data_IF_387298388287
#
_entry.id   IF_387298388287
#
_cell.length_a   1.000
_cell.length_b   1.000
_cell.length_c   1.000
_cell.angle_alpha   90.00
_cell.angle_beta   90.00
_cell.angle_gamma   90.00
#
_symmetry.space_group_name_H-M   'P 1'
#
loop_
_entity.id
_entity.type
_entity.pdbx_description
1 polymer ?
#
# COMPACT_ATOMS: atom_id res chain seq x y z
N UNK A 1 -31.69 -0.66 -11.35
CA UNK A 1 -32.17 -1.38 -10.25
C UNK A 1 -33.18 0.48 -9.52
N UNK A 2 -34.47 0.09 -9.36
CA UNK A 2 -34.81 0.97 -9.00
C UNK A 2 -34.73 0.80 -7.20
N UNK A 3 -34.67 2.00 -6.46
CA UNK A 3 -34.12 2.55 -5.18
C UNK A 3 -35.29 1.26 -4.17
N UNK A 4 -36.64 1.56 -4.40
CA UNK A 4 -37.31 0.17 -3.91
C UNK A 4 -37.28 -1.03 -3.79
N UNK A 5 -36.12 -1.36 -4.86
CA UNK A 5 -35.78 -2.86 -4.51
C UNK A 5 -34.66 -3.07 -3.94
N UNK A 6 -33.61 -2.27 -3.94
CA UNK A 6 -32.77 -2.34 -3.18
C UNK A 6 -33.05 -2.02 -1.69
N UNK A 7 -34.35 -1.67 -1.50
CA UNK A 7 -34.53 -0.93 0.06
C UNK A 7 -35.18 -2.34 0.59
N UNK A 8 -36.39 -3.36 -0.69
CA UNK A 8 -36.86 -4.19 -0.25
C UNK A 8 -35.58 -5.50 0.22
N UNK A 9 -34.95 -5.94 -0.20
CA UNK A 9 -33.32 -6.71 0.13
C UNK A 9 -32.96 -6.18 1.58
N UNK A 10 -32.65 -4.76 1.81
CA UNK A 10 -31.98 -3.88 3.17
C UNK A 10 -32.89 -4.35 4.54
N UNK A 11 -34.13 -4.80 3.96
CA UNK A 11 -35.13 -5.04 4.52
C UNK A 11 -35.21 -6.40 5.45
N UNK A 12 -34.80 -7.58 4.45
CA UNK A 12 -34.95 -8.68 4.70
C UNK A 12 -33.76 -8.86 5.59
N UNK A 13 -32.44 -8.11 5.12
CA UNK A 13 -31.25 -8.51 6.04
C UNK A 13 -31.26 -7.90 7.30
N UNK A 14 -32.11 -6.82 7.05
CA UNK A 14 -32.40 -6.23 8.83
C UNK A 14 -33.38 -7.23 9.99
N UNK A 15 -34.27 -7.51 9.07
CA UNK A 15 -35.21 -8.39 9.89
C UNK A 15 -34.86 -9.66 10.47
N UNK A 16 -33.27 -10.64 9.38
CA UNK A 16 -32.54 -11.90 10.21
C UNK A 16 -31.54 -11.05 11.19
N UNK A 17 -31.29 -9.45 10.87
CA UNK A 17 -30.28 -9.35 11.62
C UNK A 17 -31.33 -8.87 13.15
N UNK A 18 -31.95 -8.27 13.45
CA UNK A 18 -32.82 -7.73 14.49
C UNK A 18 -33.54 -9.29 15.12
N UNK A 19 -33.24 -10.34 14.60
CA UNK A 19 -33.61 -11.74 15.51
C UNK A 19 -32.28 -12.05 16.27
N UNK A 20 -31.03 -11.67 16.21
CA UNK A 20 -29.80 -11.90 16.55
C UNK A 20 -29.17 -10.17 17.54
N UNK A 21 -29.76 -9.81 18.27
CA UNK A 21 -29.50 -8.36 18.92
C UNK A 21 -28.31 -8.31 19.56
N UNK A 22 -27.94 -9.64 20.45
CA UNK A 22 -27.34 -9.33 21.39
C UNK A 22 -25.53 -10.00 20.92
N UNK A 23 -25.13 -9.96 19.85
CA UNK A 23 -23.71 -10.28 19.02
C UNK A 23 -23.43 -9.08 18.23
N UNK A 24 -23.03 -8.29 18.23
CA UNK A 24 -22.48 -6.56 18.73
C UNK A 24 -21.07 -7.11 16.83
N UNK A 25 -21.08 -8.40 17.02
CA UNK A 25 -20.30 -9.06 15.42
C UNK A 25 -20.64 -9.99 14.63
N UNK A 26 -21.76 -10.41 15.14
CA UNK A 26 -22.45 -11.73 14.56
C UNK A 26 -22.26 -11.77 13.15
N UNK A 27 -22.65 -10.46 12.40
CA UNK A 27 -22.54 -10.03 10.96
C UNK A 27 -21.25 -10.77 10.01
N UNK A 28 -20.26 -10.40 10.86
CA UNK A 28 -18.98 -11.31 10.21
C UNK A 28 -18.33 -12.89 10.88
N UNK A 29 -19.60 -13.60 11.93
CA UNK A 29 -19.36 -14.34 12.04
C UNK A 29 -20.35 -15.52 11.73
N UNK A 30 -21.24 -15.61 10.56
CA UNK A 30 -22.42 -15.85 10.33
C UNK A 30 -21.50 -16.83 8.75
N UNK A 31 -21.68 -18.18 8.81
CA UNK A 31 -21.03 -18.95 7.98
C UNK A 31 -21.80 -18.47 6.50
N UNK A 32 -20.92 -18.40 4.94
CA UNK A 32 -21.63 -18.30 3.83
C UNK A 32 -22.56 -20.06 3.53
N UNK A 33 -23.48 -18.98 3.09
CA UNK A 33 -24.91 -19.86 3.12
C UNK A 33 -24.12 -21.15 1.68
N UNK A 34 -24.25 -21.94 1.82
CA UNK A 34 -23.94 -22.90 0.73
C UNK A 34 -25.15 -23.13 -0.36
N UNK A 35 -24.88 -22.63 -1.45
CA UNK A 35 -25.43 -22.46 -3.07
C UNK A 35 -26.31 -23.83 -3.57
N UNK A 36 -27.40 -23.70 -3.63
CA UNK A 36 -27.91 -25.02 -3.98
C UNK A 36 -27.84 -24.93 -5.70
N UNK A 37 -28.06 -26.05 -7.01
CA UNK A 37 -28.06 -25.71 -8.44
C UNK A 37 -29.60 -25.28 -8.78
N UNK A 38 -30.07 -25.70 -7.80
CA UNK A 38 -31.73 -25.58 -8.16
C UNK A 38 -32.22 -24.12 -7.96
N UNK A 39 -31.41 -23.44 -6.76
CA UNK A 39 -31.85 -22.03 -6.56
C UNK A 39 -31.00 -21.04 -7.69
N UNK A 40 -29.92 -21.75 -8.06
CA UNK A 40 -29.40 -20.91 -9.28
C UNK A 40 -29.81 -21.06 -10.75
N UNK A 41 -30.83 -22.12 -11.07
CA UNK A 41 -31.25 -22.61 -12.31
C UNK A 41 -32.26 -21.49 -12.50
N UNK A 42 -33.16 -21.27 -10.97
CA UNK A 42 -34.08 -20.25 -10.85
C UNK A 42 -33.70 -18.84 -11.11
N UNK A 43 -32.51 -18.45 -10.35
CA UNK A 43 -32.09 -16.95 -10.55
C UNK A 43 -31.22 -17.14 -12.13
N UNK A 44 -30.64 -17.93 -13.05
CA UNK A 44 -30.49 -17.97 -14.23
C UNK A 44 -31.51 -17.63 -15.15
N UNK A 45 -32.89 -17.91 -14.69
CA UNK A 45 -33.84 -17.37 -15.73
C UNK A 45 -34.30 -15.75 -15.48
N UNK A 46 -33.85 -15.24 -14.55
CA UNK A 46 -34.19 -13.84 -14.27
C UNK A 46 -32.93 -12.79 -15.01
N UNK A 47 -31.54 -13.22 -14.62
CA UNK A 47 -30.16 -12.70 -15.49
C UNK A 47 -29.45 -13.44 -15.86
N UNK A 48 -28.55 -12.85 -16.36
CA UNK A 48 -27.40 -13.47 -16.84
C UNK A 48 -26.03 -13.33 -16.13
N UNK A 49 -26.24 -12.34 -15.39
CA UNK A 49 -25.01 -11.84 -14.20
C UNK A 49 -25.04 -12.14 -12.79
N UNK A 50 -24.15 -12.26 -12.55
CA UNK A 50 -24.24 -12.51 -10.78
C UNK A 50 -23.19 -11.77 -10.32
N UNK A 51 -23.37 -10.93 -8.96
CA UNK A 51 -22.73 -9.91 -8.38
C UNK A 51 -22.32 -10.88 -6.94
N UNK A 52 -21.78 -11.35 -6.26
CA UNK A 52 -20.59 -12.10 -5.14
C UNK A 52 -20.31 -11.25 -4.32
N UNK A 53 -20.51 -10.88 -3.45
CA UNK A 53 -19.44 -10.35 -2.42
C UNK A 53 -18.73 -11.36 -1.32
N UNK A 54 -17.56 -11.00 -1.64
CA UNK A 54 -16.82 -11.23 -0.41
C UNK A 54 -16.72 -10.30 0.29
N UNK A 55 -16.85 -10.98 1.79
CA UNK A 55 -16.32 -9.96 2.99
C UNK A 55 -15.73 -10.26 3.94
N UNK A 56 -14.94 -9.45 4.19
CA UNK A 56 -13.91 -10.11 5.18
C UNK A 56 -14.05 -8.37 6.84
N UNK A 57 -13.58 -8.92 8.34
CA UNK A 57 -13.34 -7.90 9.05
C UNK A 57 -12.13 -7.82 9.21
N UNK A 58 -11.53 -6.60 9.77
CA UNK A 58 -10.05 -6.63 10.95
C UNK A 58 -10.47 -5.68 11.85
N UNK A 59 -9.65 -6.20 13.09
CA UNK A 59 -9.29 -4.91 14.07
C UNK A 59 -8.64 -4.90 15.04
N UNK A 60 -8.74 -4.00 15.91
CA UNK A 60 -7.70 -3.83 17.40
C UNK A 60 -7.63 -4.95 17.65
N UNK A 61 -6.80 -5.48 18.50
CA UNK A 61 -6.65 -6.85 19.35
C UNK A 61 -6.52 -8.24 18.51
N UNK A 62 -6.39 -8.31 17.29
CA UNK A 62 -6.41 -9.58 16.74
C UNK A 62 -6.05 -9.47 15.74
N UNK A 63 -4.61 -10.23 15.05
CA UNK A 63 -4.31 -9.94 13.31
C UNK A 63 -5.31 -10.97 12.69
N UNK A 64 -5.08 -11.04 11.21
CA UNK A 64 -5.87 -11.76 10.38
C UNK A 64 -5.41 -13.15 10.29
N UNK A 65 -5.89 -14.15 10.10
CA UNK A 65 -5.47 -15.84 9.65
C UNK A 65 -5.48 -16.21 8.56
N UNK A 66 -4.79 -17.43 8.26
CA UNK A 66 -5.29 -18.08 6.92
C UNK A 66 -6.42 -18.70 6.68
N UNK A 67 -6.86 -18.95 7.75
CA UNK A 67 -8.35 -19.46 7.82
C UNK A 67 -8.78 -18.88 9.35
N UNK A 68 -10.13 -18.86 9.67
CA UNK A 68 -10.80 -18.48 10.34
C UNK A 68 -11.97 -19.20 10.48
N UNK A 69 -12.20 -19.89 11.93
CA UNK A 69 -13.37 -21.07 12.45
C UNK A 69 -14.35 -19.99 13.34
N UNK A 70 -15.82 -20.12 13.44
CA UNK A 70 -16.74 -19.70 14.36
C UNK A 70 -17.30 -20.72 15.28
N UNK A 71 -18.09 -20.68 16.12
CA UNK A 71 -18.89 -21.70 16.46
C UNK A 71 -20.27 -21.01 17.13
N UNK A 72 -21.19 -21.70 16.43
CA UNK A 72 -22.66 -21.21 16.72
C UNK A 72 -23.30 -22.54 17.35
N UNK A 73 -23.42 -21.91 18.40
CA UNK A 73 -23.91 -23.49 19.25
C UNK A 73 -23.19 -24.42 19.55
N UNK A 74 -23.55 -25.76 19.14
CA UNK A 74 -22.73 -26.98 19.25
C UNK A 74 -21.69 -27.46 17.61
N UNK A 75 -21.94 -26.43 16.97
CA UNK A 75 -21.73 -26.54 15.50
C UNK A 75 -20.02 -25.57 15.49
N UNK A 76 -19.18 -25.80 14.66
CA UNK A 76 -18.25 -24.98 14.24
C UNK A 76 -18.24 -25.14 12.25
N UNK A 77 -17.96 -24.06 12.05
CA UNK A 77 -17.97 -23.49 10.49
C UNK A 77 -16.87 -22.51 10.46
N UNK A 78 -15.34 -23.19 9.09
CA UNK A 78 -15.17 -22.39 8.25
C UNK A 78 -15.44 -21.24 7.72
N UNK A 79 -15.50 -20.06 7.93
CA UNK A 79 -15.66 -18.59 7.56
C UNK A 79 -14.78 -17.59 6.68
N UNK A 80 -13.44 -18.39 6.39
CA UNK A 80 -12.39 -17.75 5.01
C UNK A 80 -11.80 -16.95 6.46
N UNK A 81 -10.73 -16.08 6.12
CA UNK A 81 -9.89 -14.80 6.30
C UNK A 81 -9.02 -14.44 5.39
N UNK A 82 -7.84 -14.65 5.11
CA UNK A 82 -7.17 -14.33 4.11
C UNK A 82 -7.07 -15.53 2.94
N UNK A 83 -7.48 -16.57 2.87
CA UNK A 83 -7.60 -17.62 2.46
C UNK A 83 -9.77 -17.38 2.35
N UNK A 84 -10.30 -18.10 1.22
CA UNK A 84 -11.31 -17.99 1.12
C UNK A 84 -11.58 -19.53 1.27
N UNK A 85 -12.95 -19.76 2.01
CA UNK A 85 -13.35 -20.90 2.68
C UNK A 85 -13.78 -21.66 1.64
N UNK A 86 -14.13 -22.86 1.95
CA UNK A 86 -14.47 -24.13 1.25
C UNK A 86 -15.42 -23.97 0.68
N UNK A 87 -16.98 -23.28 1.50
CA UNK A 87 -17.92 -22.93 0.85
C UNK A 87 -17.88 -21.80 -0.47
N UNK A 88 -17.08 -20.83 0.25
CA UNK A 88 -17.13 -19.48 -0.67
C UNK A 88 -16.85 -20.39 -1.65
N UNK A 89 -15.04 -21.11 -2.31
CA UNK A 89 -15.06 -21.61 -3.35
C UNK A 89 -15.58 -22.43 -3.77
N UNK A 90 -16.66 -22.97 -3.74
CA UNK A 90 -17.54 -24.16 -3.69
C UNK A 90 -18.94 -23.13 -4.38
N UNK A 91 -19.01 -22.48 -3.74
CA UNK A 91 -20.19 -21.26 -4.16
C UNK A 91 -19.78 -20.47 -5.21
N UNK A 92 -18.82 -20.17 -5.56
CA UNK A 92 -17.91 -19.24 -6.92
C UNK A 92 -18.15 -20.06 -8.12
N UNK A 93 -17.27 -21.46 -7.96
CA UNK A 93 -17.89 -22.17 -8.97
C UNK A 93 -19.46 -22.64 -9.71
N UNK A 94 -20.21 -22.82 -8.45
CA UNK A 94 -21.43 -22.91 -8.59
C UNK A 94 -21.54 -21.53 -9.80
N UNK A 95 -21.75 -20.14 -8.82
CA UNK A 95 -21.85 -18.72 -10.22
C UNK A 95 -21.10 -19.05 -10.99
N UNK A 96 -20.00 -19.26 -11.27
CA UNK A 96 -19.21 -19.01 -12.62
C UNK A 96 -19.82 -20.60 -13.52
N UNK A 97 -20.69 -21.42 -13.24
CA UNK A 97 -21.01 -22.56 -14.03
C UNK A 97 -22.43 -22.32 -14.53
N UNK A 98 -22.88 -21.23 -13.63
CA UNK A 98 -24.39 -20.93 -13.49
C UNK A 98 -25.08 -19.35 -14.90
N UNK A 99 -23.67 -18.90 -14.06
CA UNK A 99 -24.24 -17.39 -14.89
C UNK A 99 -23.24 -16.84 -16.53
N UNK A 100 -23.44 -16.35 -17.26
CA UNK A 100 -22.71 -15.99 -18.13
C UNK A 100 -21.44 -14.77 -18.12
N UNK A 101 -22.23 -13.78 -16.94
CA UNK A 101 -21.26 -12.89 -16.08
C UNK A 101 -20.95 -13.26 -14.43
N UNK A 102 -19.75 -13.10 -14.15
CA UNK A 102 -19.62 -13.10 -12.50
C UNK A 102 -18.53 -11.95 -12.39
N UNK A 103 -19.02 -11.15 -11.42
CA UNK A 103 -18.65 -10.05 -10.90
C UNK A 103 -18.38 -10.07 -9.45
N UNK A 104 -16.87 -9.78 -8.49
CA UNK A 104 -16.57 -10.21 -7.42
C UNK A 104 -16.05 -8.59 -7.03
N UNK A 105 -17.06 -8.44 -5.64
CA UNK A 105 -17.12 -7.54 -5.00
C UNK A 105 -16.25 -7.51 -3.55
N UNK A 106 -15.63 -7.11 -3.58
CA UNK A 106 -14.42 -7.15 -2.21
C UNK A 106 -14.47 -6.32 -1.17
N UNK A 107 -15.03 -6.20 -0.10
CA UNK A 107 -15.88 -5.82 1.18
C UNK A 107 -14.91 -5.43 2.16
N UNK A 108 -13.66 -5.78 1.88
CA UNK A 108 -12.53 -6.53 2.67
C UNK A 108 -11.68 -5.29 3.10
N UNK A 109 -11.04 -5.92 4.50
CA UNK A 109 -10.42 -5.07 5.30
C UNK A 109 -8.69 -4.18 4.40
N UNK A 110 -8.39 -5.45 3.84
CA UNK A 110 -6.82 -5.21 3.40
C UNK A 110 -6.75 -6.88 1.76
N UNK A 111 -5.39 -7.00 1.46
CA UNK A 111 -5.09 -8.19 0.73
C UNK A 111 -5.71 -9.34 1.50
N UNK A 112 -6.37 -10.15 0.42
CA UNK A 112 -6.91 -11.40 0.75
C UNK A 112 -6.17 -12.31 -0.47
N UNK A 113 -6.23 -13.42 -0.90
CA UNK A 113 -5.46 -14.35 -1.71
C UNK A 113 -5.23 -14.17 -2.84
N UNK A 114 -4.40 -13.64 -3.71
CA UNK A 114 -4.94 -13.57 -5.30
C UNK A 114 -5.00 -15.09 -5.78
N UNK A 115 -4.48 -16.09 -5.58
CA UNK A 115 -4.76 -17.29 -6.07
C UNK A 115 -6.25 -18.01 -5.72
N UNK A 116 -6.92 -17.50 -4.69
CA UNK A 116 -8.32 -17.98 -4.54
C UNK A 116 -9.30 -16.83 -5.04
N UNK A 117 -8.89 -15.80 -5.50
CA UNK A 117 -9.33 -15.17 -6.74
C UNK A 117 -9.39 -15.28 -8.06
N UNK A 118 -8.37 -15.56 -8.38
CA UNK A 118 -7.50 -15.80 -9.68
C UNK A 118 -8.49 -17.64 -9.83
N UNK A 119 -8.75 -18.39 -8.99
CA UNK A 119 -9.05 -19.37 -8.87
C UNK A 119 -10.89 -19.37 -9.12
N UNK A 120 -11.72 -18.31 -9.17
CA UNK A 120 -12.91 -17.86 -9.07
C UNK A 120 -13.49 -17.50 -10.33
N UNK A 121 -12.42 -17.44 -11.32
CA UNK A 121 -12.25 -16.84 -12.70
C UNK A 121 -13.47 -15.84 -12.48
N UNK A 122 -13.76 -15.09 -12.02
CA UNK A 122 -14.19 -14.20 -12.28
C UNK A 122 -14.05 -13.13 -13.37
N UNK A 123 -15.18 -12.40 -14.24
CA UNK A 123 -15.03 -11.99 -15.14
C UNK A 123 -14.69 -10.13 -14.93
N UNK A 124 -14.78 -9.42 -13.96
CA UNK A 124 -14.40 -8.46 -12.87
C UNK A 124 -14.08 -8.65 -11.70
N UNK A 125 -13.22 -7.93 -10.99
CA UNK A 125 -12.97 -7.64 -9.41
C UNK A 125 -13.21 -6.44 -9.21
N UNK A 126 -13.93 -5.72 -8.55
CA UNK A 126 -13.77 -4.98 -7.78
C UNK A 126 -13.25 -4.62 -6.12
N UNK A 127 -12.44 -3.88 -5.82
CA UNK A 127 -11.96 -4.03 -4.81
C UNK A 127 -13.10 -2.46 -3.84
N UNK A 128 -13.66 -3.07 -3.02
CA UNK A 128 -14.75 -1.85 -2.53
C UNK A 128 -14.02 -1.15 -1.38
N UNK A 129 -13.15 -2.25 -0.53
CA UNK A 129 -13.00 -1.89 0.68
C UNK A 129 -13.84 -1.75 1.89
N UNK A 130 -13.62 -0.98 3.15
CA UNK A 130 -14.46 -1.01 3.74
C UNK A 130 -15.31 0.57 3.79
N UNK A 131 -15.85 0.73 2.84
CA UNK A 131 -16.60 2.30 2.56
C UNK A 131 -17.26 2.96 3.39
N UNK A 132 -17.46 2.19 4.86
CA UNK A 132 -18.65 3.44 5.77
C UNK A 132 -19.59 3.03 5.15
N UNK A 133 -21.04 4.04 6.02
CA UNK A 133 -22.33 3.85 5.69
C UNK A 133 -23.05 3.97 4.48
N UNK A 134 -22.14 4.68 3.22
CA UNK A 134 -22.67 5.07 1.68
C UNK A 134 -21.69 4.00 0.81
N UNK A 135 -21.22 3.12 1.49
CA UNK A 135 -20.47 2.42 0.86
C UNK A 135 -21.17 1.29 -0.40
N UNK A 136 -22.47 1.25 0.34
CA UNK A 136 -23.28 0.48 -0.88
C UNK A 136 -23.82 1.34 -1.98
N UNK A 137 -24.58 2.72 -1.90
CA UNK A 137 -24.45 3.57 -2.92
C UNK A 137 -23.16 3.96 -3.77
N UNK A 138 -22.23 3.78 -3.37
CA UNK A 138 -20.77 4.15 -4.07
C UNK A 138 -20.39 2.56 -5.18
N UNK A 139 -20.38 1.54 -4.54
CA UNK A 139 -20.21 0.40 -5.05
C UNK A 139 -21.41 0.15 -6.38
N UNK A 140 -22.95 0.79 -6.09
CA UNK A 140 -23.95 0.75 -7.35
C UNK A 140 -23.47 1.66 -8.12
N UNK A 141 -23.13 2.98 -7.78
CA UNK A 141 -22.74 4.06 -8.85
C UNK A 141 -21.36 3.69 -9.54
N UNK A 142 -20.70 2.45 -8.98
CA UNK A 142 -19.74 1.65 -10.04
C UNK A 142 -19.83 1.07 -10.82
N UNK A 143 -20.52 0.01 -10.59
CA UNK A 143 -21.41 -0.84 -11.02
C UNK A 143 -21.89 -0.60 -12.23
N UNK A 144 -22.79 0.43 -11.68
CA UNK A 144 -24.09 0.90 -13.45
C UNK A 144 -23.23 1.97 -14.08
N UNK A 145 -21.75 2.05 -13.97
CA UNK A 145 -21.15 3.16 -14.50
C UNK A 145 -21.29 4.54 -14.58
N UNK A 146 -22.39 4.75 -13.78
CA UNK A 146 -22.78 5.97 -13.16
C UNK A 146 -21.37 6.96 -12.92
N UNK A 147 -20.17 5.72 -12.26
CA UNK A 147 -19.19 6.50 -12.06
C UNK A 147 -18.23 5.44 -12.58
N UNK A 148 -16.85 6.01 -13.10
CA UNK A 148 -15.73 5.19 -13.62
C UNK A 148 -15.08 4.77 -11.99
N UNK A 149 -14.55 3.53 -12.02
CA UNK A 149 -13.44 3.67 -11.43
C UNK A 149 -12.18 4.01 -11.11
N UNK A 150 -11.38 4.16 -10.50
CA UNK A 150 -10.17 5.50 -10.49
C UNK A 150 -9.06 5.34 -9.46
N UNK A 151 -9.25 4.18 -8.32
CA UNK A 151 -8.65 3.95 -7.61
C UNK A 151 -7.19 2.69 -7.64
N UNK A 152 -6.14 3.04 -6.68
CA UNK A 152 -5.08 2.38 -7.03
C UNK A 152 -4.65 1.62 -5.89
N UNK A 153 -4.17 1.01 -6.15
CA UNK A 153 -3.81 -0.33 -4.99
C UNK A 153 -2.52 0.37 -4.02
N UNK A 154 -2.84 0.76 -2.82
CA UNK A 154 -1.48 1.30 -1.70
C UNK A 154 -0.88 0.14 -0.90
N UNK A 155 -0.81 -1.34 -1.40
CA UNK A 155 -0.18 -2.28 -1.07
C UNK A 155 -0.14 -2.89 -2.23
N UNK A 156 1.02 -3.58 -2.71
CA UNK A 156 1.47 -4.59 -3.53
C UNK A 156 0.82 -5.83 -2.91
N UNK A 157 -0.18 -6.57 -3.72
CA UNK A 157 -1.19 -7.94 -3.21
C UNK A 157 -0.26 -8.89 -3.78
N UNK A 158 0.29 -9.80 -3.16
CA UNK A 158 1.49 -10.74 -3.52
C UNK A 158 0.43 -12.07 -4.04
N UNK A 159 0.90 -12.85 -4.88
CA UNK A 159 0.73 -13.72 -5.50
C UNK A 159 0.72 -15.14 -4.82
N UNK A 160 1.39 -15.31 -3.86
CA UNK A 160 1.17 -16.11 -2.56
C UNK A 160 1.45 -15.35 -1.22
N UNK A 161 1.50 -15.61 -0.01
CA UNK A 161 1.62 -15.17 0.68
C UNK A 161 3.25 -15.40 1.39
N UNK A 162 3.53 -16.53 1.02
CA UNK A 162 4.65 -16.81 1.20
C UNK A 162 5.99 -15.50 0.39
N UNK A 163 5.16 -15.33 -0.51
CA UNK A 163 6.19 -13.79 -1.23
C UNK A 163 6.09 -12.86 -0.90
N UNK A 164 5.65 -12.22 0.97
CA UNK A 164 6.06 -11.19 1.30
C UNK A 164 7.12 -11.48 2.25
N UNK A 165 7.93 -10.50 2.39
CA UNK A 165 9.26 -10.82 2.74
C UNK A 165 9.22 -11.30 4.59
N UNK A 166 8.27 -10.63 4.89
CA UNK A 166 7.72 -10.62 6.05
C UNK A 166 7.05 -12.43 6.25
N UNK A 167 6.53 -12.94 5.82
CA UNK A 167 5.81 -14.05 5.93
C UNK A 167 6.10 -15.42 6.44
N UNK A 168 7.56 -15.21 6.61
CA UNK A 168 8.38 -16.06 7.49
C UNK A 168 8.71 -15.43 8.70
N UNK A 169 8.36 -14.77 9.25
CA UNK A 169 9.51 -13.65 10.59
C UNK A 169 7.85 -13.28 11.42
N UNK A 170 6.27 -12.90 10.80
CA UNK A 170 5.85 -11.97 11.33
C UNK A 170 5.44 -13.22 12.37
N UNK A 171 4.86 -12.63 13.52
CA UNK A 171 4.28 -13.05 14.81
C UNK A 171 5.06 -14.59 15.41
N UNK A 172 5.98 -14.91 14.78
CA UNK A 172 6.79 -16.16 15.24
C UNK A 172 6.94 -16.06 16.74
N UNK A 173 7.34 -14.73 17.11
CA UNK A 173 7.73 -14.87 19.10
C UNK A 173 6.64 -13.57 19.19
N UNK A 174 5.79 -13.49 19.64
CA UNK A 174 4.85 -12.25 20.27
C UNK A 174 5.50 -11.49 20.86
N UNK A 175 6.72 -11.81 21.57
CA UNK A 175 7.36 -10.54 22.44
C UNK A 175 8.42 -9.85 21.54
N UNK A 176 8.68 -10.16 20.39
CA UNK A 176 10.16 -9.94 19.12
C UNK A 176 9.68 -9.97 18.12
N UNK A 177 9.49 -9.31 17.14
CA UNK A 177 9.62 -9.53 15.67
C UNK A 177 10.63 -8.85 15.69
N UNK A 178 11.77 -9.56 14.28
CA UNK A 178 12.95 -8.74 14.03
C UNK A 178 12.66 -8.66 12.51
N UNK A 179 13.04 -7.11 12.36
CA UNK A 179 12.81 -6.60 10.62
C UNK A 179 14.20 -7.44 9.82
N UNK A 180 14.05 -8.50 9.39
CA UNK A 180 15.08 -8.39 8.66
C UNK A 180 15.34 -8.52 7.26
N UNK A 181 13.85 -7.75 7.10
CA UNK A 181 13.28 -6.95 5.67
C UNK A 181 14.15 -5.28 5.78
N UNK A 182 14.88 -4.93 6.55
CA UNK A 182 15.10 -3.81 6.67
C UNK A 182 14.12 -2.96 5.99
N UNK A 183 14.72 -2.00 4.94
CA UNK A 183 14.01 -1.07 4.15
C UNK A 183 13.20 -1.57 3.15
N UNK A 184 13.35 -3.04 2.90
CA UNK A 184 12.35 -3.68 1.71
C UNK A 184 11.06 -4.23 2.09
N UNK A 185 9.95 -3.28 2.39
CA UNK A 185 8.73 -3.62 2.86
C UNK A 185 8.00 -3.76 1.46
N UNK A 186 6.93 -4.38 1.03
CA UNK A 186 5.98 -4.05 -0.01
C UNK A 186 6.89 -4.21 -1.40
N UNK A 187 6.75 -3.18 -2.34
CA UNK A 187 6.75 -3.09 -3.85
C UNK A 187 8.24 -2.52 -3.45
N UNK A 188 8.76 -2.47 -3.10
CA UNK A 188 10.63 -2.05 -2.37
C UNK A 188 11.21 -3.60 -2.69
N UNK A 189 10.92 -4.78 -1.82
CA UNK A 189 11.18 -5.75 -2.04
C UNK A 189 10.46 -6.50 -3.66
N UNK A 190 9.32 -6.54 -3.94
CA UNK A 190 9.37 -7.02 -5.03
C UNK A 190 9.83 -6.33 -6.22
N UNK A 191 10.13 -5.33 -6.39
CA UNK A 191 10.64 -4.79 -7.70
C UNK A 191 12.19 -4.91 -7.49
N UNK A 192 13.30 -4.51 -6.29
CA UNK A 192 14.28 -5.07 -6.21
C UNK A 192 14.44 -6.24 -6.25
N UNK A 193 13.48 -7.41 -5.58
CA UNK A 193 14.25 -9.14 -5.89
C UNK A 193 13.73 -9.80 -7.12
N UNK A 194 13.01 -8.61 -8.13
CA UNK A 194 12.26 -9.74 -9.01
C UNK A 194 11.18 -10.46 -9.22
N UNK A 195 10.52 -10.52 -7.30
CA UNK A 195 9.51 -11.44 -6.91
C UNK A 195 7.73 -10.38 -7.77
N UNK A 196 7.47 -11.40 -8.38
CA UNK A 196 5.96 -11.77 -9.53
C UNK A 196 5.22 -11.09 -8.42
N UNK A 197 4.67 -9.85 -8.77
CA UNK A 197 3.18 -9.35 -7.56
C UNK A 197 1.91 -10.16 -8.31
N UNK A 198 0.72 -10.58 -7.64
CA UNK A 198 -0.95 -10.44 -8.02
C UNK A 198 -0.96 -9.21 -8.64
N UNK A 199 -0.89 -8.19 -7.99
CA UNK A 199 -1.34 -6.93 -8.47
C UNK A 199 -0.15 -5.75 -7.43
N UNK A 200 0.73 -5.06 -8.29
CA UNK A 200 1.67 -4.10 -8.15
C UNK A 200 1.43 -3.21 -7.18
N UNK A 201 1.74 -2.86 -6.34
CA UNK A 201 1.44 -1.43 -5.74
C UNK A 201 1.58 -0.23 -6.97
N UNK A 202 0.46 0.32 -6.28
CA UNK A 202 -0.35 1.37 -7.13
C UNK A 202 -1.19 1.36 -8.76
N UNK A 203 -1.88 -0.28 -8.86
CA UNK A 203 -2.16 -0.41 -9.94
C UNK A 203 -3.87 -0.16 -9.73
N UNK A 204 -4.56 -0.40 -10.61
CA UNK A 204 -5.79 -0.37 -10.83
C UNK A 204 -6.54 -0.01 -11.85
N UNK A 205 -7.53 -0.53 -12.27
CA UNK A 205 -7.99 -0.28 -13.88
C UNK A 205 -9.16 0.44 -13.43
N UNK A 206 -9.55 1.28 -15.08
CA UNK A 206 -10.67 1.59 -14.93
C UNK A 206 -11.82 1.49 -16.42
N UNK A 207 -13.10 1.92 -16.13
CA UNK A 207 -13.38 1.56 -17.62
C UNK A 207 -13.39 2.42 -18.84
N UNK A 208 -12.12 3.13 -19.02
CA UNK A 208 -11.78 3.59 -19.94
C UNK A 208 -10.33 3.89 -19.86
N UNK A 209 -9.68 3.82 -21.29
CA UNK A 209 -8.18 3.82 -21.34
C UNK A 209 -7.41 5.00 -21.29
N UNK A 210 -6.11 5.77 -20.48
CA UNK A 210 -5.37 6.72 -21.08
C UNK A 210 -4.07 6.44 -21.61
N UNK A 211 -3.33 7.64 -22.08
CA UNK A 211 -2.49 7.38 -22.49
C UNK A 211 -1.53 8.86 -22.14
N UNK A 212 -0.24 8.58 -21.42
CA UNK A 212 0.89 9.19 -21.26
C UNK A 212 1.42 9.41 -22.50
N UNK A 213 1.47 10.63 -22.96
CA UNK A 213 2.33 11.63 -24.03
C UNK A 213 2.92 12.73 -23.43
N UNK A 214 4.24 13.35 -24.08
CA UNK A 214 4.80 14.40 -23.64
C UNK A 214 5.46 14.71 -22.59
N UNK A 215 6.23 13.25 -22.16
CA UNK A 215 7.23 13.27 -20.82
C UNK A 215 8.13 14.18 -20.59
N UNK A 216 7.75 15.25 -20.22
CA UNK A 216 9.49 16.28 -19.43
C UNK A 216 9.58 15.90 -18.37
N UNK A 217 10.73 16.52 -17.92
CA UNK A 217 11.54 17.03 -17.35
C UNK A 217 11.97 18.22 -17.09
N UNK A 218 12.46 18.87 -16.11
CA UNK A 218 12.98 20.22 -15.89
C UNK A 218 12.92 20.40 -14.32
N UNK A 219 14.13 21.23 -14.36
CA UNK A 219 14.51 21.52 -12.94
C UNK A 219 14.48 23.13 -12.20
N UNK A 220 13.81 23.01 -11.60
CA UNK A 220 13.58 24.53 -10.75
C UNK A 220 14.19 24.53 -9.34
N UNK A 221 14.83 25.24 -9.50
CA UNK A 221 15.71 25.52 -8.46
C UNK A 221 16.34 23.94 -7.72
N UNK A 222 15.29 23.79 -6.86
CA UNK A 222 15.83 22.28 -5.89
C UNK A 222 14.42 21.49 -6.22
N UNK A 223 14.16 21.61 -7.25
CA UNK A 223 12.36 20.83 -6.95
C UNK A 223 12.55 19.98 -8.96
N UNK A 224 12.82 18.78 -8.47
CA UNK A 224 12.53 18.05 -10.16
C UNK A 224 10.90 18.86 -10.66
N UNK A 225 10.72 18.87 -11.72
CA UNK A 225 9.52 19.25 -11.88
C UNK A 225 8.75 18.39 -13.81
N UNK A 226 7.97 16.93 -13.41
CA UNK A 226 7.81 16.34 -14.15
C UNK A 226 6.42 16.53 -14.88
N UNK A 227 6.84 16.95 -16.20
CA UNK A 227 5.49 17.26 -17.21
C UNK A 227 5.13 16.19 -18.18
N UNK A 228 3.76 15.70 -17.63
CA UNK A 228 3.57 14.85 -18.22
C UNK A 228 2.08 15.62 -18.80
N UNK A 229 1.19 15.23 -20.24
CA UNK A 229 -0.23 14.89 -20.64
C UNK A 229 -0.54 13.52 -20.57
N UNK A 230 -2.12 13.76 -20.34
CA UNK A 230 -2.49 12.62 -19.50
C UNK A 230 -4.11 12.33 -20.91
N UNK A 231 -4.30 11.94 -21.71
CA UNK A 231 -5.08 11.87 -22.57
C UNK A 231 -6.00 10.60 -22.30
N UNK A 232 -7.29 10.79 -22.25
CA UNK A 232 -8.61 9.67 -22.28
C UNK A 232 -8.53 9.43 -23.15
N UNK A 233 -8.74 8.04 -24.19
CA UNK A 233 -8.24 7.36 -25.36
C UNK A 233 -9.88 6.26 -25.31
N UNK A 234 -10.35 5.87 -24.46
CA UNK A 234 -11.64 5.59 -24.33
C UNK A 234 -13.02 6.15 -24.35
N UNK A 235 -13.91 5.47 -24.31
CA UNK A 235 -15.23 6.29 -24.34
C UNK A 235 -15.78 6.40 -23.50
N UNK A 236 -15.72 6.36 -22.24
CA UNK A 236 -15.86 6.44 -20.91
C UNK A 236 -15.49 7.69 -20.32
N UNK A 237 -15.82 8.69 -19.60
CA UNK A 237 -15.43 9.53 -18.77
C UNK A 237 -14.58 9.00 -17.17
N UNK A 238 -12.90 9.63 -16.93
CA UNK A 238 -12.10 9.13 -16.24
C UNK A 238 -10.96 9.63 -15.65
N UNK A 239 -11.08 9.10 -14.47
CA UNK A 239 -9.60 10.02 -13.88
C UNK A 239 -8.18 9.14 -14.02
N UNK A 240 -7.14 9.45 -14.24
CA UNK A 240 -5.82 8.79 -14.01
C UNK A 240 -5.14 9.20 -13.02
N UNK A 241 -4.34 8.45 -12.36
CA UNK A 241 -3.02 8.72 -11.78
C UNK A 241 -1.80 8.18 -12.18
N UNK A 242 -1.07 9.26 -12.36
CA UNK A 242 0.32 9.36 -13.10
C UNK A 242 1.17 9.31 -11.44
N UNK A 243 2.07 8.29 -11.39
CA UNK A 243 3.09 8.10 -10.42
C UNK A 243 4.40 8.12 -10.98
N UNK A 244 5.68 8.95 -10.39
CA UNK A 244 6.68 8.80 -10.63
C UNK A 244 7.99 8.39 -9.54
N UNK A 245 8.14 7.45 -9.64
CA UNK A 245 9.31 6.66 -9.40
C UNK A 245 10.62 7.21 -9.18
N UNK A 246 11.44 6.72 -8.28
CA UNK A 246 13.12 6.92 -8.57
C UNK A 246 14.16 5.75 -8.30
N UNK A 247 15.00 5.98 -8.38
CA UNK A 247 16.10 4.97 -8.63
C UNK A 247 17.19 5.85 -8.07
N UNK A 248 17.97 5.04 -7.30
CA UNK A 248 18.94 5.83 -6.41
C UNK A 248 20.17 5.17 -6.68
N UNK A 249 21.41 5.74 -6.96
CA UNK A 249 22.50 4.90 -7.15
C UNK A 249 22.82 3.85 -6.31
N UNK A 250 23.59 3.11 -6.78
CA UNK A 250 24.26 1.71 -5.98
C UNK A 250 25.15 2.82 -5.11
N UNK A 251 25.04 2.34 -3.79
CA UNK A 251 25.84 3.03 -3.07
C UNK A 251 26.37 1.87 -2.28
N UNK A 252 27.50 2.38 -0.96
CA UNK A 252 27.22 1.41 0.03
C UNK A 252 26.73 1.26 1.36
N UNK A 253 25.18 2.08 1.10
CA UNK A 253 23.69 1.70 1.59
C UNK A 253 22.74 0.55 0.27
N UNK A 254 22.10 -0.09 1.02
CA UNK A 254 21.32 -0.75 0.48
C UNK A 254 20.61 -0.07 -0.02
N UNK A 255 19.68 -0.10 -1.04
CA UNK A 255 18.56 0.94 -2.06
C UNK A 255 17.79 -0.10 -2.88
N UNK A 256 16.68 0.21 -2.76
CA UNK A 256 15.28 -0.76 -3.82
C UNK A 256 16.04 0.11 -4.76
N UNK A 257 15.48 -0.68 -5.70
CA UNK A 257 15.22 -1.06 -7.42
C UNK A 257 14.74 0.88 -7.30
N UNK A 258 13.44 0.70 -6.98
CA UNK A 258 12.67 2.58 -7.10
C UNK A 258 12.09 2.96 -5.61
N UNK A 259 11.88 4.00 -5.24
CA UNK A 259 10.91 4.23 -4.49
C UNK A 259 9.50 5.49 -5.29
N UNK A 260 8.18 5.26 -4.86
CA UNK A 260 7.46 6.44 -5.06
C UNK A 260 8.00 7.68 -4.39
N UNK A 261 8.10 9.05 -5.72
CA UNK A 261 8.07 10.42 -4.63
C UNK A 261 7.35 11.24 -5.27
N UNK A 262 6.93 10.98 -6.17
CA UNK A 262 5.27 12.09 -6.38
C UNK A 262 4.37 11.15 -7.37
N UNK A 263 3.11 11.79 -6.84
CA UNK A 263 2.02 11.25 -8.22
C UNK A 263 1.18 12.38 -7.94
N UNK A 264 0.36 12.43 -9.37
CA UNK A 264 -0.85 13.26 -9.78
C UNK A 264 -2.01 12.79 -10.12
N UNK A 265 -3.42 12.93 -9.96
CA UNK A 265 -4.26 12.28 -10.19
C UNK A 265 -5.11 13.46 -11.32
N UNK A 266 -5.24 13.21 -12.43
CA UNK A 266 -6.42 13.75 -13.14
C UNK A 266 -7.20 14.55 -12.76
N UNK A 267 -8.07 15.53 -13.41
CA UNK A 267 -9.55 15.57 -13.63
C UNK A 267 -10.56 15.17 -14.24
N UNK A 268 -11.68 15.29 -13.66
CA UNK A 268 -12.38 13.97 -15.18
C UNK A 268 -11.96 14.26 -16.50
N UNK A 269 -11.69 13.37 -17.38
CA UNK A 269 -11.23 14.11 -18.79
C UNK A 269 -12.36 13.22 -19.63
N UNK A 270 -13.48 13.73 -20.10
CA UNK A 270 -14.18 12.93 -21.04
C UNK A 270 -13.39 12.43 -22.09
N UNK A 271 -14.26 11.80 -22.97
CA UNK A 271 -13.39 11.16 -24.16
C UNK A 271 -12.83 12.31 -24.86
N UNK A 272 -11.73 11.83 -25.22
CA UNK A 272 -10.92 12.48 -26.09
C UNK A 272 -9.62 13.73 -25.07
N UNK A 273 -10.34 14.00 -24.28
CA UNK A 273 -10.11 14.97 -23.54
C UNK A 273 -8.57 14.94 -22.94
N UNK A 274 -7.90 15.98 -22.71
CA UNK A 274 -6.32 16.05 -22.49
C UNK A 274 -6.23 16.99 -21.47
N UNK A 275 -5.26 16.32 -20.15
CA UNK A 275 -4.65 17.46 -19.42
C UNK A 275 -3.07 17.05 -19.07
N UNK A 276 -2.63 18.47 -19.41
CA UNK A 276 -1.23 18.74 -18.51
C UNK A 276 -1.16 18.72 -17.55
N UNK A 277 -0.49 18.00 -16.78
CA UNK A 277 -0.54 17.87 -15.15
C UNK A 277 1.31 17.76 -15.04
N UNK A 278 1.77 18.06 -13.88
CA UNK A 278 2.80 18.51 -13.60
C UNK A 278 3.02 17.80 -11.89
N UNK A 279 3.81 16.74 -11.77
CA UNK A 279 4.32 16.12 -10.83
C UNK A 279 5.81 17.01 -10.14
N UNK A 280 5.55 17.73 -9.03
CA UNK A 280 6.95 18.04 -7.94
C UNK A 280 7.37 17.14 -6.84
N UNK A 281 8.68 16.59 -7.19
CA UNK A 281 9.66 16.11 -6.74
C UNK A 281 10.67 17.16 -5.66
N UNK A 282 10.57 18.05 -4.48
CA UNK A 282 11.92 18.29 -3.80
C UNK A 282 12.89 17.37 -4.06
N UNK A 283 13.99 17.90 -4.35
CA UNK A 283 15.48 17.14 -4.29
C UNK A 283 15.90 16.80 -2.74
N UNK A 284 15.65 17.15 -1.98
CA UNK A 284 15.70 16.59 -0.80
C UNK A 284 14.96 15.03 -0.23
N UNK A 285 14.37 14.88 -0.83
CA UNK A 285 13.26 13.83 -0.98
C UNK A 285 13.55 12.36 -1.47
N UNK A 286 14.79 12.81 -2.28
CA UNK A 286 15.62 11.95 -2.86
C UNK A 286 16.77 11.00 -1.95
N UNK A 287 17.04 11.74 -0.53
CA UNK A 287 17.52 11.21 0.06
C UNK A 287 17.40 10.03 0.93
N UNK A 288 18.31 9.37 1.78
CA UNK A 288 18.37 8.02 2.25
C UNK A 288 18.98 8.19 3.75
N UNK A 289 18.52 7.81 4.89
CA UNK A 289 19.07 7.89 6.03
C UNK A 289 20.11 7.23 6.29
N UNK A 290 21.47 8.02 7.09
CA UNK A 290 22.54 7.25 7.25
C UNK A 290 23.19 7.30 8.50
N UNK A 291 23.08 6.34 8.87
CA UNK A 291 23.76 5.74 10.29
C UNK A 291 25.19 6.55 10.56
N UNK A 292 26.24 6.47 9.74
CA UNK A 292 27.09 6.96 9.34
C UNK A 292 27.39 8.50 9.66
N UNK A 293 26.61 8.79 8.85
CA UNK A 293 26.36 10.02 8.88
C UNK A 293 25.73 11.14 9.92
N UNK A 294 24.97 10.16 10.80
CA UNK A 294 24.03 10.83 11.54
C UNK A 294 22.78 11.45 10.77
N UNK A 295 22.39 11.65 9.74
CA UNK A 295 20.99 12.16 8.56
C UNK A 295 21.66 11.75 7.68
N UNK A 296 20.48 13.02 6.90
CA UNK A 296 19.86 12.50 5.52
C UNK A 296 21.03 12.55 4.39
N UNK A 297 21.42 11.72 3.00
CA UNK A 297 21.71 11.85 2.57
C UNK A 297 21.81 11.61 1.25
N UNK A 298 22.17 12.71 0.02
CA UNK A 298 21.80 11.86 -1.23
C UNK A 298 23.55 11.73 -1.70
N UNK A 299 23.64 10.17 -1.88
CA UNK A 299 24.47 9.47 -2.15
C UNK A 299 25.07 9.92 -3.77
N UNK A 300 26.39 10.20 -4.00
CA UNK A 300 27.12 10.37 -5.25
C UNK A 300 26.75 9.45 -6.27
N UNK A 301 26.23 10.12 -7.47
CA UNK A 301 25.46 9.09 -8.74
C UNK A 301 24.37 9.45 -9.71
N UNK A 302 23.99 8.63 -9.63
CA UNK A 302 22.69 8.85 -11.29
C UNK A 302 21.60 8.26 -10.70
N UNK A 303 20.76 9.32 -10.49
CA UNK A 303 19.24 8.65 -9.88
C UNK A 303 18.37 9.07 -11.00
N UNK A 304 17.93 7.56 -11.46
CA UNK A 304 16.95 7.31 -12.49
C UNK A 304 15.33 8.06 -11.87
N UNK A 305 15.08 8.70 -13.26
CA UNK A 305 13.36 8.75 -12.81
C UNK A 305 12.65 8.14 -13.61
N UNK A 306 11.52 7.59 -13.28
CA UNK A 306 10.45 6.61 -14.08
C UNK A 306 8.90 7.09 -14.00
N UNK A 307 8.30 7.06 -14.96
CA UNK A 307 6.68 7.63 -15.02
C UNK A 307 6.50 6.39 -15.33
N UNK A 308 4.77 6.61 -14.53
CA UNK A 308 4.06 5.65 -15.13
C UNK A 308 2.73 5.32 -14.41
N UNK A 309 1.72 4.34 -14.01
CA UNK A 309 0.39 4.15 -13.67
C UNK A 309 0.22 2.66 -12.85
N UNK A 310 1.48 2.38 -12.43
CA UNK A 310 2.13 1.35 -11.12
C UNK A 310 3.47 1.70 -11.13
N UNK A 311 3.58 0.55 -10.27
CA UNK A 311 5.32 0.30 -9.98
C UNK A 311 5.69 -0.52 -11.32
N UNK A 312 5.04 -1.61 -11.85
CA UNK A 312 5.25 -2.23 -13.27
C UNK A 312 5.17 -1.84 -14.36
N UNK A 313 4.21 -0.91 -14.69
CA UNK A 313 4.12 -0.08 -15.75
C UNK A 313 4.77 1.37 -15.50
N UNK A 314 5.92 1.37 -16.17
CA UNK A 314 6.56 2.84 -15.68
C UNK A 314 7.62 2.74 -16.51
N UNK A 315 8.21 4.26 -17.29
CA UNK A 315 9.31 4.09 -18.69
C UNK A 315 9.69 5.22 -18.21
N UNK A 316 10.54 5.18 -18.38
CA UNK A 316 12.14 6.18 -17.54
C UNK A 316 11.71 7.74 -18.40
N UNK A 317 12.33 8.69 -18.13
CA UNK A 317 11.98 9.88 -18.16
C UNK A 317 13.34 10.92 -18.44
N UNK A 318 13.78 10.31 -16.78
CA UNK A 318 15.80 11.62 -17.15
C UNK A 318 16.23 10.94 -15.96
N UNK A 319 17.54 11.48 -15.65
CA UNK A 319 18.63 11.09 -14.58
C UNK A 319 19.16 12.62 -14.11
N UNK A 320 19.31 12.43 -13.16
CA UNK A 320 19.66 13.56 -12.13
C UNK A 320 21.00 13.22 -11.78
N UNK A 321 22.44 13.65 -12.19
CA UNK A 321 23.84 13.52 -11.52
C UNK A 321 24.05 14.12 -10.40
N UNK A 322 24.93 13.48 -9.04
CA UNK A 322 25.24 14.25 -8.25
C UNK A 322 26.63 13.55 -8.46
N UNK A 323 27.62 14.78 -8.41
CA UNK A 323 29.13 14.29 -8.77
C UNK A 323 29.95 14.11 -7.00
N UNK A 324 29.10 14.59 -6.35
CA UNK A 324 29.63 14.26 -4.71
C UNK A 324 28.23 14.03 -3.84
N UNK A 325 28.34 13.54 -2.62
CA UNK A 325 27.54 12.79 -2.04
C UNK A 325 27.25 14.62 -1.07
N UNK A 326 25.87 14.46 -0.74
CA UNK A 326 25.69 15.89 -0.10
C UNK A 326 24.92 15.23 1.35
N UNK A 327 24.79 15.97 2.37
CA UNK A 327 24.09 15.71 3.59
C UNK A 327 23.06 16.86 3.19
N UNK A 328 22.21 16.42 3.32
CA UNK A 328 20.57 17.15 2.99
C UNK A 328 19.94 17.41 4.53
N UNK A 329 20.27 16.61 5.40
CA UNK A 329 19.65 17.20 6.70
C UNK A 329 20.98 16.24 8.13
N UNK A 330 21.06 17.22 8.80
CA UNK A 330 21.51 16.59 9.89
C UNK A 330 20.50 15.86 11.31
N UNK A 331 20.37 15.15 11.79
CA UNK A 331 19.23 14.34 12.76
C UNK A 331 20.48 14.22 13.67
N UNK A 332 19.60 13.64 15.14
CA UNK A 332 20.09 13.06 16.28
C UNK A 332 20.54 11.95 15.98
N UNK A 333 20.81 10.76 15.78
CA UNK A 333 20.87 9.54 16.07
C UNK A 333 19.92 8.98 17.33
N UNK A 334 18.85 8.68 17.73
CA UNK A 334 18.21 8.01 18.18
C UNK A 334 17.39 6.57 17.79
N UNK A 335 17.41 5.32 18.79
CA UNK A 335 16.74 4.26 18.71
C UNK A 335 17.57 3.57 17.66
N UNK A 336 18.93 3.36 18.13
CA UNK A 336 19.70 2.72 17.03
C UNK A 336 19.68 1.24 17.37
N UNK A 337 20.28 0.54 16.54
CA UNK A 337 19.92 -1.24 17.20
C UNK A 337 20.73 -1.48 18.28
N UNK A 338 20.09 -2.28 19.04
CA UNK A 338 20.60 -2.80 20.16
C UNK A 338 21.78 -4.35 20.38
N UNK A 339 21.27 -4.38 19.02
CA UNK A 339 22.02 -5.78 18.55
C UNK A 339 22.71 -5.83 16.93
N UNK A 340 23.11 -6.57 16.84
CA UNK A 340 23.94 -6.72 14.85
C UNK A 340 22.68 -7.67 14.52
N UNK A 341 22.06 -6.97 13.20
CA UNK A 341 20.85 -7.33 12.75
C UNK A 341 21.42 -7.60 11.07
N UNK A 342 21.60 -8.86 10.52
CA UNK A 342 21.07 -9.24 9.34
C UNK A 342 20.24 -8.97 8.62
N UNK A 343 20.11 -7.53 7.89
CA UNK A 343 19.55 -7.70 7.27
C UNK A 343 19.44 -8.28 5.33
N UNK A 344 18.24 -8.22 4.90
CA UNK A 344 18.54 -8.28 3.18
C UNK A 344 19.59 -7.54 2.93
N UNK A 345 20.22 -8.23 2.05
CA UNK A 345 21.19 -7.17 0.94
C UNK A 345 20.57 -7.22 -0.51
N UNK A 346 20.65 -5.83 -1.08
CA UNK A 346 20.29 -5.74 -2.01
C UNK A 346 20.68 -5.61 -3.40
N UNK A 347 20.21 -4.30 -4.26
CA UNK A 347 21.24 -4.50 -5.63
C UNK A 347 22.86 -4.39 -5.49
N UNK A 348 23.65 -5.02 -5.44
CA UNK A 348 25.42 -4.61 -5.94
C UNK A 348 25.82 -4.19 -6.98
N UNK A 349 24.22 -3.91 -7.83
CA UNK A 349 25.01 -3.40 -9.15
C UNK A 349 23.08 -2.81 -10.09
N UNK A 350 23.49 -2.12 -10.46
CA UNK A 350 22.30 -1.74 -11.76
C UNK A 350 22.90 -1.88 -12.89
N UNK A 351 22.58 -3.28 -13.54
CA UNK A 351 23.55 -3.49 -14.65
C UNK A 351 22.38 -3.09 -16.22
N UNK A 352 21.43 -2.28 -15.78
CA UNK A 352 20.28 -1.58 -16.61
C UNK A 352 20.50 0.19 -17.06
N UNK A 353 22.54 -0.26 -17.52
CA UNK A 353 22.54 1.28 -18.01
C UNK A 353 22.11 1.66 -18.73
N UNK A 354 21.50 0.75 -19.98
CA UNK A 354 20.58 0.96 -21.17
C UNK A 354 19.33 1.67 -21.38
N UNK A 355 18.36 1.03 -20.00
CA UNK A 355 17.18 1.90 -19.81
C UNK A 355 16.86 3.08 -20.02
N UNK A 356 18.64 3.80 -19.59
CA UNK A 356 18.77 5.26 -19.57
C UNK A 356 19.41 5.85 -20.36
N UNK A 357 19.89 5.26 -21.46
CA UNK A 357 21.09 5.66 -22.17
C UNK A 357 20.05 7.12 -23.05
N UNK A 358 19.16 7.38 -23.48
CA UNK A 358 18.52 8.25 -24.39
C UNK A 358 18.09 9.25 -23.26
N UNK A 359 17.90 9.18 -22.55
CA UNK A 359 16.75 10.31 -21.07
C UNK A 359 17.82 11.49 -21.30
N UNK A 360 16.98 12.47 -21.14
CA UNK A 360 17.38 14.03 -20.57
C UNK A 360 18.19 13.38 -19.20
N UNK A 361 19.10 14.92 -19.51
CA UNK A 361 20.43 14.46 -17.94
C UNK A 361 20.29 15.73 -17.49
N UNK A 362 20.17 15.78 -16.12
CA UNK A 362 20.57 17.02 -15.11
C UNK A 362 21.78 16.86 -14.53
N UNK A 363 22.85 17.50 -14.56
CA UNK A 363 23.78 17.52 -14.17
C UNK A 363 23.81 18.72 -12.92
N UNK A 364 24.07 18.37 -11.80
CA UNK A 364 23.72 19.46 -10.19
C UNK A 364 25.32 19.70 -10.06
N UNK A 365 25.77 20.87 -10.10
CA UNK A 365 26.85 21.16 -9.84
C UNK A 365 27.11 21.56 -9.05
N UNK A 366 26.16 22.14 -8.44
CA UNK A 366 26.31 23.66 -7.33
C UNK A 366 25.46 22.80 -6.04
N UNK A 367 25.40 22.14 -5.32
CA UNK A 367 24.65 22.18 -4.36
C UNK A 367 25.66 23.00 -3.03
N UNK A 368 26.42 23.93 -2.94
CA UNK A 368 27.62 23.88 -2.32
C UNK A 368 27.09 25.24 -1.66
N UNK A 369 26.01 25.71 -1.11
CA UNK A 369 25.70 27.23 -0.15
C UNK A 369 24.30 27.24 -0.13
N UNK A 370 23.62 26.61 0.36
CA UNK A 370 22.50 26.29 1.01
C UNK A 370 22.06 25.62 2.20
N UNK A 371 22.34 24.21 2.13
CA UNK A 371 22.47 23.50 3.07
C UNK A 371 23.85 23.27 4.36
N UNK A 372 24.54 23.60 4.14
CA UNK A 372 25.33 23.17 4.76
C UNK A 372 25.77 24.47 5.83
N UNK A 373 25.12 24.24 6.70
CA UNK A 373 25.72 24.84 7.74
C UNK A 373 25.89 23.54 8.94
N UNK A 374 27.00 23.16 8.67
CA UNK A 374 27.45 22.43 9.49
C UNK A 374 28.15 23.36 10.59
N UNK A 375 27.65 22.89 12.08
CA UNK A 375 28.31 23.69 12.97
C UNK A 375 29.33 22.48 13.81
N UNK A 376 30.40 22.87 13.91
CA UNK A 376 31.12 21.65 13.96
C UNK A 376 31.17 21.54 15.31
N UNK A 377 30.51 20.51 16.11
CA UNK A 377 30.59 19.54 17.16
C UNK A 377 31.94 19.35 17.65
N UNK A 378 32.19 20.44 18.48
CA UNK A 378 33.60 20.14 18.83
C UNK A 378 34.03 18.35 19.90
N UNK A 379 34.80 17.73 18.61
CA UNK A 379 35.54 16.66 19.35
C UNK A 379 36.37 16.38 20.76
N UNK A 380 36.20 17.02 21.88
CA UNK A 380 36.35 16.83 23.05
C UNK A 380 36.92 15.46 23.63
N UNK A 381 38.46 15.28 22.91
CA UNK A 381 38.99 14.29 23.82
C UNK A 381 38.90 14.08 25.12
N UNK A 382 38.39 12.83 25.82
CA UNK A 382 38.59 12.19 26.65
C UNK A 382 40.03 11.41 26.99
N UNK A 383 41.25 11.53 27.25
CA UNK A 383 41.91 10.47 27.90
C UNK A 383 42.48 10.89 29.07
N UNK A 384 41.97 10.25 30.09
CA UNK A 384 42.96 9.81 31.09
C UNK A 384 42.60 9.80 32.80
N UNK A 385 41.90 9.15 33.32
CA UNK A 385 43.09 9.14 35.10
C UNK A 385 42.49 10.09 36.26
N UNK A 386 42.01 9.45 37.30
CA UNK A 386 42.48 8.27 38.60
C UNK A 386 40.90 8.89 39.36
N UNK A 387 40.85 7.32 40.39
CA UNK A 387 40.95 7.39 41.26
C UNK A 387 39.46 7.82 42.44
N UNK A 388 38.59 7.48 42.47
CA UNK A 388 38.00 6.43 44.06
C UNK A 388 38.29 7.37 45.16
N UNK A 389 37.05 7.08 46.30
CA UNK A 389 36.39 6.11 46.92
C UNK A 389 34.71 6.64 47.03
N UNK A 390 33.61 5.90 46.80
CA UNK A 390 32.81 5.66 48.03
C UNK A 390 32.01 6.63 48.50
N UNK A 391 30.43 5.99 48.22
CA UNK A 391 29.36 6.11 49.35
C UNK A 391 28.21 5.38 49.05
N UNK A 392 27.73 4.85 49.65
CA UNK A 392 25.90 4.22 49.62
C UNK A 392 25.37 4.56 49.00
N UNK A 393 24.40 4.40 48.06
CA UNK A 393 23.16 3.71 48.05
C UNK A 393 21.62 4.33 48.32
N UNK A 394 21.16 4.36 47.73
CA UNK A 394 19.31 3.97 47.46
C UNK A 394 18.35 5.61 47.52
N UNK A 395 17.38 5.18 46.81
CA UNK A 395 16.29 5.90 46.75
C UNK A 395 16.07 7.32 46.11
N UNK A 396 15.15 7.55 44.61
CA UNK A 396 13.54 7.07 44.70
C UNK A 396 13.04 7.20 45.55
N UNK A 397 11.94 8.11 45.31
CA UNK A 397 10.92 8.23 44.38
C UNK A 397 10.38 9.41 44.86
N UNK A 398 9.89 10.44 44.32
CA UNK A 398 8.34 10.60 43.56
C UNK A 398 7.39 12.05 43.50
N UNK A 399 7.72 13.05 42.12
CA UNK A 399 7.00 13.93 42.01
C UNK A 399 5.63 13.17 41.38
N UNK A 400 4.36 14.08 42.11
CA UNK A 400 3.51 13.78 41.18
C UNK A 400 1.67 13.53 42.24
N UNK A 401 0.87 14.22 41.98
CA UNK A 401 -0.65 14.13 42.68
C UNK A 401 -0.62 15.21 43.38
N UNK A 402 -1.62 16.72 42.99
CA UNK A 402 -2.91 16.70 42.63
C UNK A 402 -3.91 16.97 43.33
N UNK A 403 -4.32 18.68 43.54
CA UNK A 403 -5.28 19.36 43.24
C UNK A 403 -6.80 18.10 44.25
N UNK A 404 -7.23 19.10 45.25
CA UNK A 404 -8.25 19.21 45.25
C UNK A 404 -8.72 19.47 46.35
N UNK A 405 -9.21 20.83 47.01
CA UNK A 405 -10.39 21.32 47.73
C UNK A 405 -10.76 22.91 47.46
N UNK A 406 -11.87 23.42 47.38
CA UNK A 406 -11.93 24.37 48.08
C UNK A 406 -13.54 24.08 47.94
N UNK A 407 -13.89 25.26 49.12
CA UNK A 407 -14.92 25.52 50.20
C UNK A 407 -16.22 24.00 50.17
N UNK A 408 -16.55 24.48 51.24
CA UNK A 408 -17.82 23.57 52.23
C UNK A 408 -18.01 24.33 53.59
N UNK A 409 -18.19 25.20 53.99
CA UNK A 409 -18.40 26.08 55.36
C UNK A 409 -19.39 27.78 54.63
#
# INVERSE_FOLDING_TARGET
>A
MNREQQMAWARCYDLAKREMKDQVMSVFAFPEEPLTTEKLEEYAKETETAICVISRNSGEGNDRFMKKEVSIGDKKYEIGDYRLSAVEMDNLKKLRSAFSSLILVLNVPGSISVQDLEAACADAILLMGQAGQEGGAAVTDILTGKATPSGKLTATWAKKYEDYPTAGNFLQDFNKTVYTEGIYVGYRYFDTFNVEPGYPFGYGLSYTTFALGNLEASLDEDTLVLGVTVENTGAFAGREVVQAYVSAPVSEMDMPEQELKGFQKTMLLAPGEKEDIKIRIPLRNLASYSENAGGYILSKGDYGVRIGTSSRDTKPVCKIRLEQTALTEQVLVELPLTETLEEKKGLTDRKDETIWKDVRFFWLCRYRKRWIRVQPIAMKRWLHMRQIPAISRLCLTKQYGMWKRKNGS
#
